data_IF_262411322965
#
_entry.id   IF_262411322965
#
_cell.length_a   1.000
_cell.length_b   1.000
_cell.length_c   1.000
_cell.angle_alpha   90.00
_cell.angle_beta   90.00
_cell.angle_gamma   90.00
#
_symmetry.space_group_name_H-M   'P 1'
#
loop_
_entity.id
_entity.type
_entity.pdbx_description
1 polymer ?
#
# COMPACT_ATOMS: atom_id res chain seq x y z
N UNK A 1 18.02 11.48 21.88
CA UNK A 1 17.31 10.27 20.90
C UNK A 1 18.60 9.73 20.29
N UNK A 2 18.85 8.39 20.20
CA UNK A 2 20.04 7.86 19.21
C UNK A 2 19.51 7.79 17.96
N UNK A 3 20.47 8.29 16.85
CA UNK A 3 19.83 8.10 15.40
C UNK A 3 20.32 6.37 15.38
N UNK A 4 19.13 5.58 15.03
CA UNK A 4 18.97 4.50 14.59
C UNK A 4 19.53 4.43 13.07
N UNK A 5 21.10 4.00 12.87
CA UNK A 5 21.47 3.72 11.46
C UNK A 5 20.86 2.59 11.01
N UNK A 6 20.26 3.35 10.01
CA UNK A 6 19.88 2.18 8.72
C UNK A 6 21.08 1.54 7.96
N UNK A 7 21.53 0.66 7.40
CA UNK A 7 21.98 0.18 6.18
C UNK A 7 21.44 -0.05 5.47
N UNK A 8 22.09 0.76 4.05
CA UNK A 8 21.67 0.11 2.72
C UNK A 8 22.91 -0.67 2.42
N UNK A 9 22.48 -2.14 1.25
CA UNK A 9 23.19 -2.66 0.74
C UNK A 9 23.06 -2.92 -0.57
N UNK A 10 23.92 -3.55 -1.26
CA UNK A 10 23.64 -3.33 -2.82
C UNK A 10 23.37 -2.43 -3.39
N UNK A 11 24.22 -1.37 -3.30
CA UNK A 11 23.84 -0.18 -3.78
C UNK A 11 24.89 -0.09 -4.91
N UNK A 12 25.05 0.14 -6.54
CA UNK A 12 25.76 -0.23 -7.00
C UNK A 12 27.10 1.00 -7.00
N UNK A 13 28.16 0.61 -7.38
CA UNK A 13 29.62 1.24 -6.45
C UNK A 13 29.66 2.86 -7.22
N UNK A 14 29.75 2.63 -8.61
CA UNK A 14 29.32 3.27 -9.34
C UNK A 14 28.97 4.79 -9.27
N UNK A 15 26.84 4.78 -9.14
CA UNK A 15 26.09 5.03 -8.38
C UNK A 15 26.07 5.58 -7.30
N UNK A 16 26.75 5.22 -6.08
CA UNK A 16 27.13 5.73 -5.25
C UNK A 16 28.18 7.10 -5.66
N UNK A 17 29.40 6.42 -5.91
CA UNK A 17 30.52 7.92 -6.35
C UNK A 17 29.72 8.78 -6.74
N UNK A 18 29.13 9.01 -7.93
CA UNK A 18 28.52 9.77 -8.74
C UNK A 18 27.54 10.75 -7.20
N UNK A 19 26.42 10.01 -6.42
CA UNK A 19 25.48 10.79 -5.74
C UNK A 19 26.49 11.51 -4.85
N UNK A 20 27.41 10.85 -4.38
CA UNK A 20 29.01 11.37 -3.33
C UNK A 20 29.25 12.38 -3.98
N UNK A 21 29.66 12.79 -5.31
CA UNK A 21 30.04 13.99 -5.94
C UNK A 21 29.17 14.57 -5.68
N UNK A 22 28.07 14.59 -6.52
CA UNK A 22 26.37 15.41 -6.22
C UNK A 22 26.48 16.18 -5.32
N UNK A 23 26.32 15.42 -4.20
CA UNK A 23 26.12 15.68 -2.77
C UNK A 23 27.38 16.97 -2.29
N UNK A 24 28.39 16.71 -2.42
CA UNK A 24 29.75 17.40 -1.87
C UNK A 24 29.30 18.79 -2.57
N UNK A 25 29.00 18.58 -4.20
CA UNK A 25 28.53 19.97 -5.00
C UNK A 25 27.70 20.85 -4.60
N UNK A 26 26.05 20.21 -3.99
CA UNK A 26 25.47 20.75 -3.40
C UNK A 26 25.23 21.35 -2.02
N UNK A 27 26.49 21.27 -1.18
CA UNK A 27 26.90 21.29 0.10
C UNK A 27 25.75 20.32 1.17
N UNK A 28 25.05 18.97 0.44
CA UNK A 28 24.92 18.17 0.99
C UNK A 28 25.35 16.77 1.22
N UNK A 29 24.62 16.15 2.35
CA UNK A 29 25.16 14.90 2.48
C UNK A 29 24.76 13.42 2.11
N UNK A 30 24.81 12.41 1.89
CA UNK A 30 24.86 11.51 0.56
C UNK A 30 23.09 10.86 1.32
N UNK A 31 23.45 11.54 2.94
CA UNK A 31 22.24 10.45 3.57
C UNK A 31 20.82 11.69 3.28
N UNK A 32 21.44 12.92 3.14
CA UNK A 32 20.03 13.61 2.73
C UNK A 32 20.12 13.28 1.42
N UNK A 33 20.59 13.09 0.32
CA UNK A 33 20.59 12.91 -0.85
C UNK A 33 19.59 11.96 -1.26
N UNK A 34 19.83 10.95 -0.47
CA UNK A 34 19.00 9.59 -0.53
C UNK A 34 17.64 9.57 0.58
N UNK A 35 17.27 10.64 1.50
CA UNK A 35 16.20 11.09 1.73
C UNK A 35 15.54 11.60 1.23
N UNK A 36 15.91 12.75 0.37
CA UNK A 36 14.90 13.48 -0.65
C UNK A 36 14.87 12.39 -2.06
N UNK A 37 15.61 11.46 -2.51
CA UNK A 37 14.88 10.84 -3.29
C UNK A 37 14.20 9.31 -2.98
N UNK A 38 14.25 8.82 -1.31
CA UNK A 38 12.85 8.07 -1.33
C UNK A 38 11.82 9.02 -0.73
N UNK A 39 11.94 10.37 -0.43
CA UNK A 39 10.26 11.38 -0.45
C UNK A 39 10.08 11.50 -1.85
N UNK A 40 10.72 11.53 -2.45
CA UNK A 40 10.17 12.10 -4.13
C UNK A 40 9.24 10.53 -4.35
N UNK A 41 10.58 9.75 -4.43
CA UNK A 41 9.92 8.34 -4.53
C UNK A 41 8.47 7.61 -4.49
N UNK A 42 8.53 8.35 -2.89
CA UNK A 42 7.10 8.01 -1.88
C UNK A 42 6.11 8.66 -2.69
N UNK A 43 6.32 10.18 -2.88
CA UNK A 43 5.21 10.83 -3.57
C UNK A 43 4.63 10.65 -5.20
N UNK A 44 5.83 10.01 -5.79
CA UNK A 44 5.09 9.29 -7.30
C UNK A 44 4.08 8.02 -6.64
N UNK A 45 2.79 8.76 -7.26
CA UNK A 45 1.42 7.94 -6.78
C UNK A 45 2.24 6.23 -8.16
N UNK A 46 2.16 4.87 -7.37
CA UNK A 46 2.43 4.05 -7.92
C UNK A 46 1.76 3.78 -9.53
N UNK A 47 1.70 4.34 -10.19
CA UNK A 47 0.95 4.38 -11.55
C UNK A 47 1.82 3.71 -12.21
N UNK A 48 2.34 2.64 -11.98
CA UNK A 48 2.88 1.81 -12.77
C UNK A 48 2.46 0.08 -12.35
N UNK A 49 1.90 -0.13 -11.01
CA UNK A 49 2.18 -1.66 -11.01
C UNK A 49 0.58 -2.16 -11.87
N UNK A 50 0.92 -1.89 -12.93
CA UNK A 50 -0.03 -3.46 -13.95
C UNK A 50 0.83 -3.96 -13.75
N UNK A 51 0.75 -4.42 -12.68
CA UNK A 51 0.78 -6.33 -12.23
C UNK A 51 -0.34 -6.71 -12.37
N UNK A 52 -0.29 -7.86 -13.19
CA UNK A 52 -1.61 -8.93 -13.04
C UNK A 52 -3.03 -8.23 -12.82
N UNK A 53 -3.97 -8.05 -12.88
CA UNK A 53 -5.12 -7.44 -12.40
C UNK A 53 -5.10 -8.02 -10.80
N UNK A 54 -4.83 -7.06 -9.94
CA UNK A 54 -4.63 -7.78 -8.50
C UNK A 54 -6.00 -8.85 -8.08
N UNK A 55 -5.80 -9.97 -7.98
CA UNK A 55 -7.28 -10.58 -8.55
C UNK A 55 -7.58 -10.91 -6.60
N UNK A 56 -7.01 -10.58 -5.73
CA UNK A 56 -7.42 -10.67 -4.02
C UNK A 56 -7.98 -9.33 -3.50
N UNK A 57 -7.15 -8.43 -4.61
CA UNK A 57 -7.99 -6.84 -3.98
C UNK A 57 -9.11 -7.09 -4.94
N UNK A 58 -9.21 -7.06 -6.45
CA UNK A 58 -10.82 -7.25 -6.76
C UNK A 58 -11.48 -8.15 -6.09
N UNK A 59 -11.27 -9.67 -5.96
CA UNK A 59 -11.91 -9.78 -5.10
C UNK A 59 -12.54 -9.42 -3.77
N UNK A 60 -11.02 -8.89 -2.71
CA UNK A 60 -12.04 -8.14 -1.70
C UNK A 60 -12.89 -7.06 -1.72
N UNK A 61 -12.69 -6.12 -2.61
CA UNK A 61 -13.49 -4.95 -2.94
C UNK A 61 -14.64 -5.58 -3.45
N UNK A 62 -15.27 -6.11 -4.53
CA UNK A 62 -16.60 -7.46 -4.46
C UNK A 62 -17.03 -7.96 -3.56
N UNK A 63 -16.29 -8.74 -2.92
CA UNK A 63 -17.01 -8.81 -1.25
C UNK A 63 -17.31 -7.79 -0.58
N UNK A 64 -16.57 -7.07 -0.51
CA UNK A 64 -16.87 -5.98 0.46
C UNK A 64 -17.90 -5.37 0.19
N UNK A 65 -18.33 -4.86 -1.02
CA UNK A 65 -19.59 -4.10 -1.71
C UNK A 65 -20.80 -4.90 -1.76
N UNK A 66 -20.40 -6.93 -1.93
CA UNK A 66 -21.49 -7.45 -1.37
C UNK A 66 -22.10 -7.68 -0.16
N UNK A 67 -21.22 -7.57 0.69
CA UNK A 67 -21.47 -7.97 2.24
C UNK A 67 -22.04 -6.70 3.15
N UNK A 68 -21.51 -5.64 2.08
CA UNK A 68 -22.20 -4.19 2.32
C UNK A 68 -23.86 -4.05 1.46
N UNK A 69 -23.97 -4.50 1.12
CA UNK A 69 -25.17 -4.38 0.22
C UNK A 69 -26.16 -6.00 1.35
N UNK A 70 -25.62 -6.70 1.93
CA UNK A 70 -26.40 -7.86 2.81
C UNK A 70 -26.65 -7.13 4.43
N UNK A 71 -25.92 -5.91 4.19
CA UNK A 71 -26.08 -5.01 5.46
C UNK A 71 -25.34 -5.28 6.84
N UNK A 72 -23.95 -5.98 6.49
CA UNK A 72 -23.26 -6.54 7.01
C UNK A 72 -21.51 -5.94 7.74
N UNK A 73 -21.78 -5.69 8.51
CA UNK A 73 -20.18 -4.94 8.70
C UNK A 73 -18.80 -5.49 9.57
N UNK A 74 -17.73 -4.53 9.65
CA UNK A 74 -16.65 -5.59 9.93
C UNK A 74 -15.54 -4.95 8.61
N UNK A 75 -14.29 -6.25 8.81
CA UNK A 75 -13.21 -6.02 7.84
C UNK A 75 -13.19 -7.29 7.25
N UNK A 76 -13.01 -7.33 6.01
CA UNK A 76 -13.39 -9.05 5.17
C UNK A 76 -11.57 -9.06 5.36
N UNK A 77 -11.10 -10.28 5.92
CA UNK A 77 -9.82 -10.78 5.33
C UNK A 77 -9.72 -11.89 4.22
N UNK A 78 -8.99 -11.49 3.10
CA UNK A 78 -9.22 -12.82 1.74
C UNK A 78 -7.85 -12.98 1.66
N UNK A 79 -7.25 -13.70 1.73
CA UNK A 79 -6.04 -14.74 1.79
C UNK A 79 -6.10 -15.53 0.24
N UNK A 80 -7.17 -16.37 -0.74
CA UNK A 80 -7.19 -16.72 -1.90
C UNK A 80 -8.37 -16.94 -2.50
N UNK A 81 -8.44 -17.60 -3.39
CA UNK A 81 -10.00 -17.27 -4.19
C UNK A 81 -11.07 -17.96 -3.61
N UNK A 82 -10.63 -18.80 -3.17
CA UNK A 82 -11.76 -19.73 -2.16
C UNK A 82 -11.91 -19.50 -0.54
N UNK A 83 -10.95 -18.71 -0.02
CA UNK A 83 -10.26 -18.73 1.12
C UNK A 83 -10.69 -17.22 1.80
N UNK A 84 -11.59 -16.56 2.64
CA UNK A 84 -12.24 -15.24 3.06
C UNK A 84 -12.89 -15.45 4.57
N UNK A 85 -12.69 -14.24 5.15
CA UNK A 85 -13.64 -14.26 6.84
C UNK A 85 -13.69 -13.02 6.63
N UNK A 86 -14.66 -12.75 7.44
CA UNK A 86 -15.35 -11.87 7.88
C UNK A 86 -15.16 -11.56 9.36
N UNK A 87 -14.33 -10.76 9.69
CA UNK A 87 -14.23 -10.14 11.39
C UNK A 87 -14.65 -9.12 11.71
N UNK A 88 -15.10 -8.44 12.94
CA UNK A 88 -15.58 -7.78 13.83
C UNK A 88 -14.59 -6.42 13.58
N UNK A 89 -13.65 -6.52 13.73
CA UNK A 89 -12.84 -5.81 14.33
C UNK A 89 -11.25 -5.86 13.67
N UNK A 90 -10.14 -4.87 13.79
CA UNK A 90 -8.79 -5.16 12.97
C UNK A 90 -8.33 -6.12 14.07
N UNK A 91 -7.97 -6.27 15.32
CA UNK A 91 -7.69 -7.18 16.73
C UNK A 91 -7.70 -8.15 15.76
N UNK A 92 -9.19 -9.04 15.66
CA UNK A 92 -9.66 -10.48 15.25
C UNK A 92 -8.59 -10.73 13.69
N UNK A 93 -8.54 -9.70 13.08
CA UNK A 93 -8.49 -10.09 11.66
C UNK A 93 -6.72 -10.03 12.01
N UNK A 94 -5.76 -9.52 12.50
CA UNK A 94 -4.51 -9.90 12.84
C UNK A 94 -4.72 -11.28 13.67
N UNK A 95 -5.41 -11.78 14.91
CA UNK A 95 -5.44 -12.98 15.41
C UNK A 95 -5.40 -13.74 14.25
N UNK A 96 -6.12 -13.87 13.57
CA UNK A 96 -6.69 -14.82 12.42
C UNK A 96 -5.33 -14.60 11.36
N UNK A 97 -4.77 -14.21 11.02
CA UNK A 97 -3.44 -13.80 10.23
C UNK A 97 -2.58 -14.43 10.89
N UNK A 98 -2.12 -14.02 11.99
CA UNK A 98 -1.04 -14.27 12.57
C UNK A 98 -1.22 -16.11 13.08
N UNK A 99 -2.89 -16.74 13.24
CA UNK A 99 -3.28 -18.48 12.93
C UNK A 99 -2.47 -18.96 11.73
N UNK A 100 -3.00 -18.18 10.90
CA UNK A 100 -2.87 -18.14 9.84
C UNK A 100 -1.45 -18.49 8.80
N UNK A 101 -0.60 -17.66 9.37
CA UNK A 101 1.22 -17.68 9.29
C UNK A 101 1.89 -18.49 9.64
N UNK A 102 1.32 -18.77 11.07
CA UNK A 102 1.93 -20.24 11.47
C UNK A 102 1.81 -21.11 11.41
N UNK A 103 0.54 -21.70 10.47
CA UNK A 103 -0.08 -22.43 9.80
C UNK A 103 0.89 -23.17 8.30
N UNK A 104 1.22 -21.57 7.74
CA UNK A 104 2.13 -21.64 6.04
C UNK A 104 0.79 -21.88 5.68
N UNK A 105 -0.15 -21.51 5.85
CA UNK A 105 -1.20 -21.86 4.92
C UNK A 105 -1.57 -20.28 3.91
N UNK A 106 -0.93 -19.43 4.56
CA UNK A 106 -0.88 -17.72 3.90
C UNK A 106 0.48 -17.32 3.17
N UNK A 107 0.59 -16.85 2.13
CA UNK A 107 1.52 -16.34 1.60
C UNK A 107 1.77 -14.60 1.70
N UNK A 108 0.36 -14.61 1.13
CA UNK A 108 -0.16 -12.99 1.06
C UNK A 108 -1.73 -12.87 1.23
N UNK A 109 -1.97 -11.42 1.71
CA UNK A 109 -3.37 -11.47 2.64
C UNK A 109 -3.76 -9.95 2.07
N UNK A 110 -4.92 -9.63 2.06
CA UNK A 110 -5.52 -8.27 2.16
C UNK A 110 -6.50 -8.49 3.06
N UNK A 111 -6.65 -7.22 4.09
CA UNK A 111 -7.57 -6.83 4.85
C UNK A 111 -8.73 -5.91 4.58
N UNK A 112 -9.80 -5.81 3.79
CA UNK A 112 -10.73 -4.70 3.21
C UNK A 112 -11.85 -4.37 4.18
N UNK A 113 -11.98 -3.17 4.67
CA UNK A 113 -13.43 -2.63 5.16
C UNK A 113 -14.60 -2.58 4.82
N UNK A 114 -15.71 -3.08 5.25
CA UNK A 114 -16.74 -3.72 4.95
C UNK A 114 -17.51 -2.26 4.65
N UNK A 115 -16.78 -1.66 3.61
CA UNK A 115 -17.50 0.33 3.59
C UNK A 115 -18.02 0.61 2.13
N UNK A 116 -18.99 1.51 1.60
CA UNK A 116 -19.10 1.79 0.54
C UNK A 116 -18.42 2.55 0.14
N UNK A 117 -17.89 1.82 -1.39
CA UNK A 117 -16.90 2.41 -1.97
C UNK A 117 -16.88 4.57 -2.26
N UNK A 118 -16.01 5.10 -1.97
CA UNK A 118 -16.23 6.64 -1.77
C UNK A 118 -15.97 7.18 -3.62
N UNK A 119 -17.24 7.02 -3.64
CA UNK A 119 -17.51 7.73 -5.58
C UNK A 119 -16.66 9.19 -5.74
N UNK A 120 -15.86 9.37 -6.23
CA UNK A 120 -15.88 10.61 -6.65
C UNK A 120 -16.66 10.95 -7.77
N UNK A 121 -17.49 11.64 -7.48
CA UNK A 121 -18.28 12.19 -9.01
C UNK A 121 -17.84 13.90 -9.01
N UNK A 122 -17.57 13.32 -10.72
CA UNK A 122 -17.33 15.02 -11.20
C UNK A 122 -18.56 15.19 -11.76
N UNK A 123 -18.50 16.26 -11.43
CA UNK A 123 -20.13 16.98 -11.57
C UNK A 123 -19.26 18.09 -13.21
N UNK A 124 -20.13 17.53 -14.32
CA UNK A 124 -19.74 18.12 -15.73
C UNK A 124 -20.83 19.39 -16.47
N UNK A 125 -20.85 20.81 -15.71
CA UNK A 125 -21.58 21.47 -16.32
C UNK A 125 -20.81 23.07 -16.26
N UNK A 126 -21.44 23.57 -17.87
CA UNK A 126 -20.91 25.05 -18.00
C UNK A 126 -19.89 25.72 -17.87
N UNK A 127 -18.55 24.64 -18.27
CA UNK A 127 -17.14 25.72 -19.05
C UNK A 127 -16.56 24.77 -17.84
N UNK A 128 -16.33 24.56 -16.55
CA UNK A 128 -15.60 24.08 -16.01
C UNK A 128 -15.51 22.61 -15.60
N UNK A 129 -14.29 21.79 -14.66
CA UNK A 129 -14.14 20.79 -14.45
C UNK A 129 -13.44 21.17 -12.85
N UNK A 130 -14.74 20.77 -11.84
CA UNK A 130 -14.30 20.78 -10.60
C UNK A 130 -14.35 19.53 -9.52
N UNK A 131 -13.30 18.67 -9.03
CA UNK A 131 -13.31 17.27 -8.15
C UNK A 131 -13.71 17.90 -6.90
N UNK A 132 -15.04 17.26 -6.65
CA UNK A 132 -15.50 16.90 -5.32
C UNK A 132 -15.00 15.75 -4.30
#
# INVERSE_FOLDING_TARGET
MGKRGVFLRNIDEEVYREVKARAALLGITVSEAVNMALREWLRKPVVGVKGKRDYLKDLAERLASKYYEEGRKGFLVVVSKREYYLCSSIEECVVLLRRLYREKKIKRSIIREVKPKSVRFIEVGGGGIEVI
#
